data_IF_495167437642
#
_entry.id   IF_495167437642
#
_cell.length_a   1.000
_cell.length_b   1.000
_cell.length_c   1.000
_cell.angle_alpha   90.00
_cell.angle_beta   90.00
_cell.angle_gamma   90.00
#
_symmetry.space_group_name_H-M   'P 1'
#
loop_
_entity.id
_entity.type
_entity.pdbx_description
1 polymer ?
#
# COMPACT_ATOMS: atom_id res chain seq x y z
N UNK A 1 -18.61 -19.08 68.33
CA UNK A 1 -17.42 -19.13 67.64
C UNK A 1 -17.24 -18.17 66.21
N UNK A 2 -16.61 -17.38 66.17
CA UNK A 2 -16.54 -16.32 65.29
C UNK A 2 -15.28 -16.56 63.94
N UNK A 3 -16.01 -16.96 63.25
CA UNK A 3 -14.83 -17.21 61.97
C UNK A 3 -14.09 -16.22 61.83
N UNK A 4 -13.02 -15.79 62.06
CA UNK A 4 -12.24 -14.87 61.89
C UNK A 4 -11.67 -15.26 60.17
N UNK A 5 -12.25 -14.33 59.29
CA UNK A 5 -12.18 -14.41 58.19
C UNK A 5 -10.45 -14.00 57.74
N UNK A 6 -9.77 -14.61 56.45
CA UNK A 6 -8.07 -14.24 56.65
C UNK A 6 -8.85 -12.83 56.02
N UNK A 7 -7.66 -11.89 56.54
CA UNK A 7 -7.67 -10.77 56.28
C UNK A 7 -6.37 -10.48 55.21
N UNK A 8 -6.39 -9.55 53.91
CA UNK A 8 -5.85 -9.39 53.01
C UNK A 8 -4.65 -8.20 53.58
N UNK A 9 -3.35 -9.11 53.27
CA UNK A 9 -2.15 -8.28 54.07
C UNK A 9 -1.78 -6.73 53.21
N UNK A 10 -1.70 -6.88 51.65
CA UNK A 10 -1.43 -6.24 50.63
C UNK A 10 -2.01 -6.69 49.44
N UNK A 11 -1.63 -6.11 48.49
CA UNK A 11 -1.76 -6.17 47.51
C UNK A 11 -0.52 -5.60 46.66
N UNK A 12 -0.14 -6.74 45.51
CA UNK A 12 0.70 -5.70 44.33
C UNK A 12 0.03 -5.56 43.62
N UNK A 13 0.86 -5.14 42.61
CA UNK A 13 1.01 -3.85 41.37
C UNK A 13 0.02 -4.61 40.15
N UNK A 14 -0.75 -3.90 39.64
CA UNK A 14 -1.23 -4.42 38.63
C UNK A 14 -0.51 -5.05 37.10
N UNK A 15 -0.59 -6.23 36.74
CA UNK A 15 0.47 -6.77 35.30
C UNK A 15 -0.60 -6.41 34.42
N UNK A 16 -0.35 -5.75 33.15
CA UNK A 16 -1.35 -5.94 31.62
C UNK A 16 -0.51 -6.07 31.04
N UNK A 17 -1.39 -6.75 30.11
CA UNK A 17 -0.85 -7.86 28.88
C UNK A 17 -1.99 -7.40 27.72
N UNK A 18 -1.49 -6.98 26.49
CA UNK A 18 -2.34 -6.61 25.34
C UNK A 18 -1.06 -7.43 24.43
N UNK A 19 -2.32 -7.93 23.36
CA UNK A 19 -1.44 -8.36 22.25
C UNK A 19 -2.69 -8.10 20.72
N UNK A 20 -1.96 -8.00 19.64
CA UNK A 20 -2.87 -8.45 18.57
C UNK A 20 -2.47 -9.26 17.45
N UNK A 21 -3.31 -9.65 17.06
CA UNK A 21 -3.18 -10.92 15.76
C UNK A 21 -4.53 -10.31 14.45
N UNK A 22 -3.67 -10.51 13.45
CA UNK A 22 -2.45 -10.14 12.72
C UNK A 22 -2.19 -8.67 13.62
N UNK A 23 -0.62 -8.45 13.56
CA UNK A 23 0.21 -7.31 13.79
C UNK A 23 -0.11 -6.21 12.51
N UNK A 24 -0.15 -6.78 11.57
CA UNK A 24 -0.14 -5.90 9.98
C UNK A 24 -1.52 -6.40 9.43
N UNK A 25 -1.79 -5.27 8.66
CA UNK A 25 -2.76 -5.46 7.50
C UNK A 25 -2.78 -4.92 6.41
N UNK A 26 -3.33 -5.43 5.38
CA UNK A 26 -2.97 -4.39 3.73
C UNK A 26 -3.53 -2.95 3.70
N UNK A 27 -2.97 -2.24 2.76
CA UNK A 27 -3.66 -1.01 2.32
C UNK A 27 -4.62 -0.85 2.57
N UNK A 28 -5.81 -1.59 1.59
CA UNK A 28 -6.71 -2.09 1.29
C UNK A 28 -8.02 -2.02 3.08
N UNK A 29 -7.43 -2.54 4.12
CA UNK A 29 -8.02 -2.58 5.43
C UNK A 29 -8.11 -3.74 5.38
N UNK A 30 -8.25 -3.97 7.24
CA UNK A 30 -8.30 -5.16 7.30
C UNK A 30 -8.82 -4.99 9.29
N UNK A 31 -8.77 -6.00 9.46
CA UNK A 31 -9.13 -6.69 11.16
C UNK A 31 -8.09 -7.20 11.63
N UNK A 32 -7.75 -7.14 13.07
CA UNK A 32 -6.85 -7.25 14.26
C UNK A 32 -8.02 -7.89 15.45
N UNK A 33 -7.50 -9.15 15.55
CA UNK A 33 -8.08 -9.63 17.31
C UNK A 33 -7.03 -8.98 18.15
N UNK A 34 -7.47 -8.36 19.46
CA UNK A 34 -7.12 -7.28 20.51
C UNK A 34 -7.18 -8.51 21.25
N UNK A 35 -6.14 -8.86 22.27
CA UNK A 35 -6.88 -9.37 23.70
C UNK A 35 -5.97 -9.04 24.52
N UNK A 36 -6.39 -8.81 25.44
CA UNK A 36 -5.84 -8.30 26.64
C UNK A 36 -6.05 -9.00 28.01
N UNK A 37 -5.13 -8.52 28.86
CA UNK A 37 -5.66 -9.45 30.51
C UNK A 37 -5.24 -8.30 31.51
N UNK A 38 -5.18 -8.08 32.54
CA UNK A 38 -4.64 -8.23 33.80
C UNK A 38 -4.68 -8.49 35.31
N UNK A 39 -3.75 -8.85 35.70
CA UNK A 39 -3.69 -9.56 36.96
C UNK A 39 -2.28 -8.80 38.05
N UNK A 40 -3.15 -8.80 39.34
CA UNK A 40 -2.14 -8.82 40.60
C UNK A 40 -2.11 -10.06 41.31
N UNK A 41 -1.29 -10.31 41.90
CA UNK A 41 -0.71 -11.03 43.42
C UNK A 41 -1.50 -10.21 44.63
N UNK A 42 -2.36 -11.09 45.51
CA UNK A 42 -2.86 -10.47 46.56
C UNK A 42 -2.15 -11.88 47.85
N UNK A 43 -1.88 -10.68 48.98
CA UNK A 43 -1.42 -11.51 49.88
C UNK A 43 -1.84 -11.39 51.72
N UNK A 44 -2.29 -12.67 51.58
CA UNK A 44 -3.42 -12.73 52.89
C UNK A 44 -2.36 -12.76 54.03
N UNK A 45 -3.03 -12.18 55.28
CA UNK A 45 -2.22 -12.32 56.74
C UNK A 45 -1.79 -13.88 57.21
N UNK A 46 -2.51 -14.89 56.55
CA UNK A 46 -2.36 -15.88 56.91
C UNK A 46 -0.52 -16.69 56.49
N UNK A 47 -0.28 -15.94 55.25
CA UNK A 47 1.24 -16.41 54.48
C UNK A 47 0.49 -16.77 52.93
N UNK A 48 -0.87 -17.27 52.86
CA UNK A 48 -0.93 -17.22 51.44
C UNK A 48 -1.00 -16.42 50.58
N UNK A 49 -0.95 -16.54 49.11
CA UNK A 49 -0.44 -16.21 48.03
C UNK A 49 -2.12 -16.38 46.63
N UNK A 50 -2.70 -15.52 46.42
CA UNK A 50 -3.53 -15.47 45.65
C UNK A 50 -3.41 -14.66 44.24
N UNK A 51 -4.38 -15.04 43.20
CA UNK A 51 -3.74 -14.25 42.07
C UNK A 51 -5.48 -13.07 41.92
N UNK A 52 -5.74 -12.08 41.88
CA UNK A 52 -6.72 -11.21 41.01
C UNK A 52 -6.64 -10.97 39.86
N UNK A 53 -8.00 -11.38 38.89
CA UNK A 53 -8.01 -10.89 37.71
C UNK A 53 -8.65 -9.59 37.35
N UNK A 54 -8.38 -8.95 36.46
CA UNK A 54 -9.35 -7.44 36.00
C UNK A 54 -9.52 -7.79 34.50
N UNK A 55 -10.29 -7.03 34.08
CA UNK A 55 -10.72 -6.35 32.90
C UNK A 55 -10.35 -5.40 32.38
N UNK A 56 -8.89 -5.10 31.39
CA UNK A 56 -8.53 -3.88 31.07
C UNK A 56 -9.62 -3.46 29.97
N UNK A 57 -9.64 -1.77 30.16
CA UNK A 57 -10.28 -0.80 29.15
C UNK A 57 -9.62 -0.63 27.67
N UNK A 58 -9.79 -1.08 26.69
CA UNK A 58 -9.03 -1.25 25.42
C UNK A 58 -9.00 0.48 24.84
N UNK A 59 -8.78 1.10 24.52
CA UNK A 59 -8.88 2.18 23.16
C UNK A 59 -7.32 1.94 22.26
N UNK A 60 -7.75 2.87 21.51
CA UNK A 60 -7.04 3.16 20.09
C UNK A 60 -7.54 4.63 19.40
N UNK A 61 -5.98 4.99 18.72
CA UNK A 61 -5.40 6.20 18.03
C UNK A 61 -6.05 6.24 16.51
N UNK A 62 -6.18 4.67 15.99
CA UNK A 62 -6.09 4.96 14.60
C UNK A 62 -7.48 3.50 14.64
N UNK A 63 -8.35 3.52 13.65
CA UNK A 63 -9.29 2.70 13.23
C UNK A 63 -10.88 2.60 14.58
N UNK A 64 -11.53 1.71 14.60
CA UNK A 64 -12.20 1.52 15.97
C UNK A 64 -12.24 0.26 16.29
N UNK A 65 -12.69 -0.01 17.43
CA UNK A 65 -12.82 -1.31 18.73
C UNK A 65 -14.16 -1.75 18.27
N UNK A 66 -14.44 -2.91 18.19
CA UNK A 66 -15.94 -3.37 18.55
C UNK A 66 -16.69 -3.26 20.24
N UNK A 67 -15.62 -3.31 20.87
CA UNK A 67 -15.75 -3.42 22.01
C UNK A 67 -14.90 -2.73 22.70
N UNK A 68 -14.67 -1.91 24.43
CA UNK A 68 -13.65 -1.33 24.93
C UNK A 68 -13.69 -2.42 25.68
N UNK A 69 -13.81 -3.52 25.70
CA UNK A 69 -13.57 -5.05 26.48
C UNK A 69 -12.49 -6.13 25.51
N UNK A 70 -12.19 -6.68 26.39
CA UNK A 70 -10.99 -7.43 25.94
C UNK A 70 -12.29 -8.64 25.74
N UNK A 71 -12.37 -9.31 24.48
CA UNK A 71 -11.51 -9.66 23.37
C UNK A 71 -12.27 -8.60 22.44
N UNK A 72 -11.57 -8.06 21.72
CA UNK A 72 -12.22 -6.70 20.86
C UNK A 72 -11.88 -7.11 19.43
N UNK A 73 -12.26 -6.61 18.29
CA UNK A 73 -11.71 -6.45 16.80
C UNK A 73 -11.51 -5.01 16.56
N UNK A 74 -9.83 -4.83 16.31
CA UNK A 74 -9.82 -3.24 15.59
C UNK A 74 -10.31 -3.96 14.19
N UNK A 75 -10.90 -3.02 13.65
CA UNK A 75 -11.07 -2.66 12.33
C UNK A 75 -10.21 -1.46 11.80
N UNK A 76 -9.46 -1.51 10.55
CA UNK A 76 -8.64 -0.38 9.90
C UNK A 76 -9.51 -0.20 8.56
N UNK A 77 -9.88 0.84 8.30
CA UNK A 77 -10.10 1.06 6.87
C UNK A 77 -8.81 1.46 5.79
N UNK A 78 -9.47 1.60 4.71
CA UNK A 78 -8.55 1.60 3.63
C UNK A 78 -7.34 2.87 4.01
N UNK A 79 -5.80 2.79 3.53
CA UNK A 79 -5.19 3.55 3.23
C UNK A 79 -4.37 4.01 2.33
N UNK A 80 -5.24 5.12 1.82
CA UNK A 80 -4.93 5.77 0.31
C UNK A 80 -3.60 6.03 0.45
N UNK A 81 -2.82 6.70 1.48
CA UNK A 81 -1.15 7.17 1.25
C UNK A 81 0.09 6.01 0.94
N UNK A 82 0.76 6.53 0.21
CA UNK A 82 2.08 5.55 -0.15
C UNK A 82 3.10 4.81 1.12
N UNK A 83 2.42 5.68 2.50
CA UNK A 83 3.29 5.61 3.72
C UNK A 83 2.41 4.21 4.52
N UNK A 84 2.86 3.53 5.24
CA UNK A 84 2.05 2.59 6.24
C UNK A 84 1.91 3.86 7.70
N UNK A 85 1.37 3.23 7.81
CA UNK A 85 0.64 3.49 9.32
C UNK A 85 0.74 3.11 10.69
N UNK A 86 0.15 3.19 11.62
CA UNK A 86 0.06 2.41 12.89
C UNK A 86 -0.56 2.51 13.83
N UNK A 87 -1.64 1.52 14.25
CA UNK A 87 -2.43 1.72 15.00
C UNK A 87 -1.77 1.41 16.36
N UNK A 88 -2.00 2.38 17.27
CA UNK A 88 -1.83 1.81 18.64
C UNK A 88 -2.80 1.49 19.56
N UNK A 89 -2.85 0.46 20.03
CA UNK A 89 -4.05 0.08 20.92
C UNK A 89 -3.37 0.19 22.57
N UNK A 90 -4.08 0.62 23.37
CA UNK A 90 -4.08 0.50 24.86
C UNK A 90 -5.07 0.66 25.71
N UNK A 91 -4.32 -1.05 26.32
CA UNK A 91 -5.08 -1.59 27.62
C UNK A 91 -4.98 -0.56 28.84
N UNK A 92 -5.60 -0.35 30.10
CA UNK A 92 -5.85 0.32 31.03
C UNK A 92 -6.47 -0.35 32.34
N UNK A 93 -6.28 -0.72 33.24
CA UNK A 93 -6.82 -1.01 34.43
C UNK A 93 -5.80 -0.62 35.59
N UNK A 94 -6.89 -0.32 37.08
CA UNK A 94 -6.07 -0.17 38.10
C UNK A 94 -4.70 0.86 37.71
N UNK A 95 -5.07 1.98 37.37
CA UNK A 95 -3.52 2.81 36.88
C UNK A 95 -2.64 2.59 36.30
N UNK A 96 -2.55 1.25 35.90
CA UNK A 96 -1.61 0.79 34.86
C UNK A 96 -1.88 0.30 33.47
N UNK A 97 -1.25 0.41 32.57
CA UNK A 97 -1.46 0.22 31.05
C UNK A 97 -0.35 -0.61 30.43
N UNK A 98 -0.70 -0.93 29.22
CA UNK A 98 0.34 -1.45 28.26
C UNK A 98 -0.24 -0.96 27.10
N UNK A 99 0.79 -1.30 25.87
CA UNK A 99 0.36 -0.90 24.65
C UNK A 99 0.74 -2.19 23.51
N UNK A 100 -0.06 -2.46 22.46
CA UNK A 100 0.77 -3.09 21.13
C UNK A 100 -0.02 -1.98 20.04
N UNK A 101 0.66 -3.24 19.05
CA UNK A 101 0.34 -1.98 17.71
C UNK A 101 0.28 -3.16 17.04
N UNK A 102 -0.75 -2.37 15.47
CA UNK A 102 -0.95 -3.30 14.25
C UNK A 102 -0.66 -2.07 13.61
N UNK A 103 0.18 -2.48 12.40
CA UNK A 103 1.12 -1.50 11.50
C UNK A 103 0.03 -1.96 10.21
N UNK A 104 -0.39 -0.46 9.36
CA UNK A 104 -1.12 -0.98 7.93
C UNK A 104 -0.05 -0.19 7.18
N UNK A 105 -0.32 -1.27 6.20
CA UNK A 105 0.83 -1.23 4.69
C UNK A 105 0.46 0.41 4.18
N UNK A 106 0.99 1.38 3.58
CA UNK A 106 0.49 1.90 2.24
C UNK A 106 0.18 1.55 0.83
N UNK A 107 -0.61 2.79 0.35
CA UNK A 107 -0.82 2.05 -0.78
C UNK A 107 -0.10 1.68 -1.96
N UNK A 108 0.08 1.24 -2.70
CA UNK A 108 0.97 0.95 -4.02
C UNK A 108 1.02 2.58 -4.66
N UNK A 109 2.13 3.14 -5.21
CA UNK A 109 1.95 4.25 -5.90
C UNK A 109 1.36 3.90 -7.39
N UNK A 110 0.54 4.41 -7.74
CA UNK A 110 -0.20 4.70 -9.65
C UNK A 110 0.98 4.46 -10.56
N UNK A 111 0.49 3.29 -11.18
CA UNK A 111 1.59 3.33 -12.54
C UNK A 111 0.36 3.59 -13.81
N UNK A 112 1.10 4.92 -14.79
CA UNK A 112 0.57 5.21 -15.28
C UNK A 112 1.43 5.54 -16.66
N UNK A 113 0.93 5.22 -17.94
CA UNK A 113 1.85 4.83 -19.17
C UNK A 113 1.08 6.00 -20.41
N UNK A 114 2.48 6.37 -20.65
CA UNK A 114 2.50 7.68 -21.78
C UNK A 114 2.96 7.45 -22.70
N UNK A 115 2.48 7.39 -24.40
CA UNK A 115 3.32 7.48 -25.37
C UNK A 115 2.54 8.20 -26.22
N UNK A 116 3.82 8.86 -26.94
CA UNK A 116 2.82 10.69 -27.60
C UNK A 116 4.56 10.32 -29.28
N UNK A 117 3.97 10.72 -30.12
CA UNK A 117 4.71 11.09 -31.34
C UNK A 117 4.81 12.27 -31.85
N UNK A 118 5.27 13.43 -31.99
CA UNK A 118 5.48 13.99 -32.83
C UNK A 118 6.15 14.55 -33.74
N UNK A 119 6.27 15.19 -35.00
CA UNK A 119 5.05 15.40 -35.66
C UNK A 119 4.06 13.42 -35.98
N UNK A 120 2.67 13.74 -35.70
CA UNK A 120 1.88 12.34 -36.42
C UNK A 120 1.93 11.49 -37.83
N UNK A 121 2.40 12.78 -38.47
CA UNK A 121 2.40 13.20 -39.82
C UNK A 121 3.80 13.10 -40.73
N UNK A 122 4.38 12.50 -41.22
CA UNK A 122 5.84 12.59 -41.79
C UNK A 122 5.16 12.90 -44.01
N UNK A 123 5.50 13.67 -44.60
CA UNK A 123 5.19 14.13 -45.58
C UNK A 123 6.09 14.87 -46.53
N UNK A 124 6.67 13.90 -47.20
CA UNK A 124 7.36 14.01 -48.28
C UNK A 124 6.99 14.23 -50.01
N UNK A 125 8.11 14.86 -50.62
CA UNK A 125 7.49 14.97 -51.76
C UNK A 125 7.53 13.53 -52.45
N UNK A 126 7.23 13.80 -54.18
CA UNK A 126 7.41 12.30 -55.05
C UNK A 126 8.63 11.99 -55.48
N UNK A 127 9.64 12.84 -55.04
CA UNK A 127 11.31 12.34 -55.00
C UNK A 127 12.02 11.43 -53.85
N UNK A 128 10.52 11.07 -53.01
CA UNK A 128 10.55 10.29 -51.39
C UNK A 128 11.92 11.26 -50.62
N UNK A 129 12.18 11.19 -49.59
CA UNK A 129 12.71 12.25 -48.63
C UNK A 129 12.92 11.07 -47.05
N UNK A 130 13.32 11.67 -46.46
CA UNK A 130 12.88 11.52 -45.19
C UNK A 130 12.05 12.81 -43.91
N UNK A 131 11.89 12.00 -42.88
CA UNK A 131 11.00 13.01 -42.16
C UNK A 131 11.28 12.10 -40.75
N UNK A 132 11.91 13.38 -39.87
CA UNK A 132 12.14 12.58 -38.23
C UNK A 132 10.76 12.80 -37.47
N UNK A 133 10.50 12.13 -36.50
CA UNK A 133 9.62 12.33 -35.26
C UNK A 133 9.94 12.07 -33.98
N UNK A 134 9.51 12.63 -32.98
CA UNK A 134 9.84 12.66 -31.82
C UNK A 134 8.92 11.52 -31.20
N UNK A 135 9.42 10.84 -30.30
CA UNK A 135 8.83 9.68 -29.68
C UNK A 135 9.04 9.82 -28.65
N UNK A 136 7.81 9.80 -27.84
CA UNK A 136 8.39 9.78 -25.91
C UNK A 136 7.12 8.77 -25.38
N UNK A 137 7.94 7.57 -24.87
CA UNK A 137 7.72 6.42 -24.75
C UNK A 137 8.15 6.29 -23.04
N UNK A 138 7.58 6.45 -22.10
CA UNK A 138 7.47 6.09 -20.71
C UNK A 138 6.45 6.25 -19.49
N UNK A 139 7.03 5.41 -18.74
CA UNK A 139 5.95 4.92 -17.31
C UNK A 139 6.46 5.71 -16.52
N UNK A 140 5.16 6.19 -15.34
CA UNK A 140 5.53 7.16 -13.91
C UNK A 140 4.97 5.99 -13.37
N UNK A 141 5.65 5.94 -12.23
CA UNK A 141 5.13 5.52 -11.10
C UNK A 141 5.20 5.97 -9.66
N UNK A 142 4.01 6.74 -9.24
CA UNK A 142 4.14 7.74 -8.29
C UNK A 142 4.66 9.19 -9.08
N UNK A 143 5.76 9.28 -8.27
CA UNK A 143 6.58 10.80 -9.01
C UNK A 143 7.83 10.25 -9.51
N UNK A 144 8.09 9.17 -10.12
CA UNK A 144 9.06 8.50 -10.51
C UNK A 144 8.87 8.20 -12.47
N UNK A 145 9.62 8.88 -13.19
CA UNK A 145 10.11 8.53 -14.46
C UNK A 145 10.85 7.35 -15.08
N UNK A 146 10.12 6.48 -15.85
CA UNK A 146 10.80 5.77 -16.75
C UNK A 146 11.03 5.34 -17.85
N UNK A 147 12.01 5.39 -18.96
CA UNK A 147 11.66 4.90 -20.08
C UNK A 147 11.04 3.50 -20.62
N UNK A 148 9.79 3.23 -21.02
CA UNK A 148 10.02 2.45 -21.75
C UNK A 148 9.93 2.14 -22.73
N UNK A 149 10.48 0.99 -23.52
CA UNK A 149 10.80 0.81 -24.85
C UNK A 149 9.46 0.48 -25.59
N UNK A 150 10.33 0.44 -27.26
CA UNK A 150 8.59 0.65 -27.87
C UNK A 150 9.18 -0.16 -28.96
N UNK A 151 8.27 -0.97 -29.97
CA UNK A 151 8.68 -1.53 -30.95
C UNK A 151 7.50 -0.98 -32.34
N UNK A 152 7.93 -0.49 -33.55
CA UNK A 152 7.35 -0.33 -34.72
C UNK A 152 6.86 -1.83 -34.93
N UNK A 153 5.01 -1.68 -35.26
CA UNK A 153 4.32 -2.62 -36.01
C UNK A 153 4.80 -2.75 -37.67
N UNK A 154 6.32 -3.70 -37.33
CA UNK A 154 6.41 -4.07 -39.01
C UNK A 154 5.64 -4.39 -40.48
N UNK A 155 4.15 -5.11 -39.66
CA UNK A 155 3.35 -5.38 -40.71
C UNK A 155 2.61 -4.19 -41.32
N UNK A 156 2.91 -2.94 -40.55
CA UNK A 156 1.79 -2.02 -40.82
C UNK A 156 3.01 -1.11 -41.57
N UNK A 157 4.28 -1.18 -41.39
CA UNK A 157 5.04 -0.69 -42.47
C UNK A 157 5.22 -0.81 -44.15
N UNK A 158 4.47 -0.04 -45.11
CA UNK A 158 5.11 -0.57 -46.46
C UNK A 158 6.12 -0.39 -46.99
N UNK A 159 6.12 -1.52 -48.07
CA UNK A 159 7.30 -1.68 -48.75
C UNK A 159 8.30 -0.45 -49.03
N UNK A 160 7.35 0.31 -49.69
CA UNK A 160 8.11 1.73 -49.78
C UNK A 160 8.38 2.59 -48.54
N UNK A 161 8.30 2.46 -47.38
CA UNK A 161 8.97 3.49 -46.32
C UNK A 161 9.58 2.51 -45.26
N UNK A 162 10.33 2.74 -44.43
CA UNK A 162 11.84 2.51 -43.66
C UNK A 162 11.68 3.69 -42.41
N UNK A 163 11.38 2.53 -41.18
CA UNK A 163 11.49 3.38 -40.12
C UNK A 163 13.05 3.30 -39.66
N UNK A 164 13.85 4.13 -38.83
CA UNK A 164 14.95 3.86 -38.19
C UNK A 164 15.06 4.38 -36.70
N UNK A 165 14.61 3.22 -36.05
CA UNK A 165 14.34 3.74 -34.70
C UNK A 165 15.32 4.64 -33.84
N UNK A 166 16.69 4.49 -33.72
CA UNK A 166 18.00 5.31 -33.20
C UNK A 166 17.75 6.68 -33.57
N UNK A 167 17.40 7.04 -34.73
CA UNK A 167 16.77 8.15 -34.88
C UNK A 167 15.31 9.00 -35.35
N UNK A 168 14.80 7.71 -34.74
CA UNK A 168 13.29 8.01 -35.02
C UNK A 168 13.12 8.76 -36.33
N UNK A 169 13.53 8.53 -37.20
CA UNK A 169 13.57 8.77 -38.87
C UNK A 169 12.71 8.10 -39.56
N UNK A 170 11.71 8.02 -40.64
CA UNK A 170 10.84 7.68 -41.43
C UNK A 170 11.74 8.08 -43.08
N UNK A 171 12.22 6.89 -43.52
CA UNK A 171 12.45 7.10 -45.11
C UNK A 171 11.51 6.52 -46.26
N UNK A 172 11.25 7.45 -46.73
CA UNK A 172 10.39 7.24 -48.17
C UNK A 172 10.95 7.31 -49.28
N UNK A 173 10.61 5.82 -49.77
CA UNK A 173 11.04 5.96 -51.17
C UNK A 173 10.39 6.95 -52.39
N UNK A 174 11.19 7.35 -53.20
CA UNK A 174 10.12 7.94 -54.64
C UNK A 174 8.91 7.18 -55.33
N UNK A 175 8.36 7.88 -55.98
CA UNK A 175 7.08 7.51 -56.72
C UNK A 175 7.30 8.13 -57.97
N UNK A 176 6.69 7.61 -59.24
CA UNK A 176 6.20 7.94 -60.12
C UNK A 176 4.68 8.46 -60.55
N UNK A 177 4.04 8.16 -59.28
CA UNK A 177 2.80 8.20 -59.31
C UNK A 177 2.01 9.65 -58.78
N UNK A 178 0.98 10.02 -60.06
CA UNK A 178 0.22 11.33 -59.67
C UNK A 178 -0.30 11.30 -58.67
N UNK A 179 -0.67 9.88 -57.92
CA UNK A 179 -1.82 10.01 -56.59
C UNK A 179 -0.56 9.98 -55.64
N UNK A 180 -0.97 10.79 -54.53
CA UNK A 180 0.18 10.16 -53.33
C UNK A 180 -0.44 9.46 -52.54
N UNK A 181 0.55 8.31 -51.99
CA UNK A 181 0.39 7.58 -51.11
C UNK A 181 0.99 7.84 -49.42
N UNK A 182 -0.25 7.02 -48.87
CA UNK A 182 -0.42 6.82 -47.43
C UNK A 182 -0.68 5.70 -46.72
N UNK A 183 0.24 5.74 -45.28
CA UNK A 183 -0.23 4.36 -44.62
C UNK A 183 -0.21 5.17 -43.24
N UNK A 184 -0.83 4.45 -42.38
CA UNK A 184 -0.61 3.81 -41.35
C UNK A 184 0.43 3.48 -40.56
N UNK A 185 1.16 3.53 -39.92
CA UNK A 185 1.67 2.77 -38.93
C UNK A 185 1.80 2.69 -37.48
N UNK A 186 1.84 1.96 -36.72
CA UNK A 186 1.18 1.69 -35.63
C UNK A 186 3.19 0.89 -34.75
N UNK A 187 3.00 1.20 -33.42
CA UNK A 187 3.74 1.29 -32.27
C UNK A 187 3.25 0.31 -31.52
N UNK A 188 3.91 -0.15 -30.86
CA UNK A 188 3.98 -1.19 -29.65
C UNK A 188 4.25 -0.97 -28.78
#
# INVERSE_FOLDING_TARGET
MSQSGDDVSSYGEWVITVSANPTSVSSSGGTSTITASAKRTIYWESGDVTEETGNPTLSTNLGSLSSSSSPSTLTLGENTSTSSRTATIKATHGGKSATCTVTQAGAEPSTTYTFSINPYKVNVGSSGGSGSVTISSYKTVGSSTYDVDYSIDSSTLPSWASFNKSTSTFTIQSTTSTTGRTAKVYFD
#
